data_IF_252807334781
#
_entry.id   IF_252807334781
#
_cell.length_a   1.000
_cell.length_b   1.000
_cell.length_c   1.000
_cell.angle_alpha   90.00
_cell.angle_beta   90.00
_cell.angle_gamma   90.00
#
_symmetry.space_group_name_H-M   'P 1'
#
loop_
_entity.id
_entity.type
_entity.pdbx_description
1 polymer ?
#
# COMPACT_ATOMS: atom_id res chain seq x y z
N UNK A 1 -30.10 40.12 51.80
CA UNK A 1 -29.51 40.95 52.55
C UNK A 1 -28.21 41.05 51.45
N UNK A 2 -27.93 42.34 51.32
CA UNK A 2 -26.31 42.54 51.18
C UNK A 2 -25.27 42.38 50.09
N UNK A 3 -24.89 42.57 49.04
CA UNK A 3 -24.97 43.82 48.28
C UNK A 3 -23.43 44.10 48.88
N UNK A 4 -22.63 43.88 47.91
CA UNK A 4 -21.14 44.24 47.63
C UNK A 4 -20.58 44.70 46.07
N UNK A 5 -20.76 45.78 45.59
CA UNK A 5 -20.21 46.76 44.50
C UNK A 5 -18.98 46.65 44.55
N UNK A 6 -17.96 47.09 43.67
CA UNK A 6 -16.70 47.09 43.75
C UNK A 6 -16.74 47.59 42.42
N UNK A 7 -15.76 49.12 42.44
CA UNK A 7 -15.57 50.13 40.64
C UNK A 7 -14.58 49.65 39.94
N UNK A 8 -14.60 49.79 39.07
CA UNK A 8 -13.68 50.03 38.31
C UNK A 8 -12.67 50.70 38.86
N UNK A 9 -10.83 50.86 37.84
CA UNK A 9 -10.10 52.10 37.55
C UNK A 9 -9.03 51.62 36.35
N UNK A 10 -9.40 51.84 35.72
CA UNK A 10 -8.84 52.16 34.36
C UNK A 10 -7.55 53.08 34.32
N UNK A 11 -6.25 52.46 34.21
CA UNK A 11 -5.02 53.18 33.77
C UNK A 11 -4.50 52.57 32.43
N UNK A 12 -4.66 53.80 31.59
CA UNK A 12 -3.70 53.57 30.25
C UNK A 12 -2.48 53.73 30.13
N UNK A 13 -1.80 53.15 29.97
CA UNK A 13 -0.16 53.36 29.69
C UNK A 13 0.01 53.12 28.04
N UNK A 14 0.53 54.09 27.80
CA UNK A 14 0.59 54.31 26.24
C UNK A 14 1.94 54.17 26.29
N UNK A 15 3.24 52.88 25.82
CA UNK A 15 4.28 52.86 25.40
C UNK A 15 4.65 52.61 23.22
N UNK A 16 5.24 53.92 23.01
CA UNK A 16 5.71 53.54 22.16
C UNK A 16 7.30 52.75 21.91
N UNK A 17 7.04 52.01 20.85
CA UNK A 17 8.31 51.28 20.72
C UNK A 17 8.70 51.64 19.19
N UNK A 18 10.25 52.23 19.73
CA UNK A 18 11.01 52.59 18.28
C UNK A 18 11.40 50.78 17.80
N UNK A 19 11.25 51.03 16.21
CA UNK A 19 11.98 49.91 15.07
C UNK A 19 13.37 50.37 15.89
N UNK A 20 14.20 48.94 15.98
CA UNK A 20 15.71 48.95 15.74
C UNK A 20 15.34 48.26 14.72
N UNK A 21 16.32 47.99 13.56
CA UNK A 21 16.51 46.93 12.25
C UNK A 21 17.94 46.50 12.91
N UNK A 22 17.75 45.27 12.89
CA UNK A 22 19.64 44.72 13.31
C UNK A 22 19.91 43.53 12.37
N UNK A 23 20.18 43.52 11.11
CA UNK A 23 20.78 42.77 10.30
C UNK A 23 21.43 41.68 11.50
N UNK A 24 21.55 40.54 11.28
CA UNK A 24 22.54 39.67 11.86
C UNK A 24 22.37 38.05 10.98
N UNK A 25 23.49 37.98 10.43
CA UNK A 25 24.11 36.64 9.46
C UNK A 25 23.63 35.65 10.78
N UNK A 26 23.09 34.67 10.29
CA UNK A 26 23.69 33.07 11.52
C UNK A 26 23.94 32.41 10.17
N UNK A 27 24.66 31.54 9.65
CA UNK A 27 24.85 30.37 9.03
C UNK A 27 24.77 28.95 10.07
N UNK A 28 23.38 28.81 9.55
CA UNK A 28 22.59 27.10 10.20
C UNK A 28 21.92 26.34 8.61
N UNK A 29 23.27 25.85 8.16
CA UNK A 29 22.36 24.98 7.31
C UNK A 29 21.05 23.64 7.92
N UNK A 30 20.21 24.22 6.63
CA UNK A 30 19.48 23.01 6.87
C UNK A 30 18.29 23.31 5.25
N UNK A 31 19.06 21.70 4.53
CA UNK A 31 18.81 22.09 3.40
C UNK A 31 17.39 21.87 3.13
N UNK A 32 16.60 22.54 2.98
CA UNK A 32 15.07 21.81 2.38
C UNK A 32 14.94 23.05 0.84
N UNK A 33 15.24 22.86 -0.06
CA UNK A 33 14.57 23.24 -1.76
C UNK A 33 12.95 23.31 -1.77
N UNK A 34 12.35 24.14 -0.98
CA UNK A 34 11.10 24.46 -1.31
C UNK A 34 11.29 25.58 -2.95
N UNK A 35 10.87 25.24 -3.09
CA UNK A 35 10.22 25.94 -4.81
C UNK A 35 9.24 27.61 -4.52
N UNK A 36 9.60 28.43 -4.72
CA UNK A 36 8.97 29.36 -3.99
C UNK A 36 7.12 29.18 -4.89
N UNK A 37 6.33 28.54 -3.65
CA UNK A 37 5.48 28.47 -4.05
C UNK A 37 3.92 29.48 -4.06
N UNK A 38 3.35 30.02 -4.94
CA UNK A 38 2.51 30.91 -4.90
C UNK A 38 1.11 30.42 -3.75
N UNK A 39 1.01 29.58 -3.58
CA UNK A 39 0.09 28.57 -2.71
C UNK A 39 0.34 26.91 -3.11
N UNK A 40 0.09 26.47 -1.29
CA UNK A 40 0.34 25.69 -1.24
C UNK A 40 -1.05 24.32 -1.14
N UNK A 41 -1.57 23.59 -1.83
CA UNK A 41 -2.41 22.60 -1.97
C UNK A 41 -3.06 21.42 -1.39
N UNK A 42 -3.98 21.22 -0.41
CA UNK A 42 -4.19 20.81 0.72
C UNK A 42 -4.46 19.12 0.45
N UNK A 43 -3.94 17.89 0.14
CA UNK A 43 -4.35 17.05 -0.37
C UNK A 43 -4.42 16.03 0.30
N UNK A 44 -5.68 14.52 0.53
CA UNK A 44 -5.66 13.89 1.80
C UNK A 44 -5.70 12.39 0.71
N UNK A 45 -5.13 11.34 1.59
CA UNK A 45 -4.35 10.13 0.87
C UNK A 45 -5.07 9.19 2.58
N UNK A 46 -6.17 8.82 1.54
CA UNK A 46 -6.48 7.23 2.53
C UNK A 46 -5.69 6.27 2.62
N UNK A 47 -4.90 5.44 3.34
CA UNK A 47 -4.54 4.10 3.51
C UNK A 47 -5.59 2.78 3.39
N UNK A 48 -5.08 1.89 2.80
CA UNK A 48 -5.65 0.58 2.85
C UNK A 48 -5.89 -0.49 3.93
N UNK A 49 -4.26 0.00 4.92
CA UNK A 49 -4.26 -0.63 5.75
C UNK A 49 -3.65 0.28 7.30
N UNK A 50 -3.21 -0.52 8.21
CA UNK A 50 -2.58 0.33 9.15
C UNK A 50 -1.23 0.67 8.70
N UNK A 51 -0.52 1.44 9.64
CA UNK A 51 0.65 2.32 9.20
C UNK A 51 2.32 1.37 9.09
N UNK A 52 2.51 1.06 8.06
CA UNK A 52 3.44 -0.08 8.02
C UNK A 52 4.45 0.41 6.55
N UNK A 53 5.47 -0.92 6.29
CA UNK A 53 6.02 -0.18 5.31
C UNK A 53 5.64 -0.45 3.53
N UNK A 54 4.48 -1.13 3.91
CA UNK A 54 3.62 -1.27 2.37
C UNK A 54 2.88 0.15 2.54
N UNK A 55 3.44 1.19 2.88
CA UNK A 55 3.33 2.38 2.22
C UNK A 55 4.20 3.20 2.42
N UNK A 56 5.37 2.68 2.34
CA UNK A 56 6.68 3.74 3.35
C UNK A 56 7.21 4.86 2.04
N UNK A 57 6.69 5.06 0.62
CA UNK A 57 7.15 5.78 -0.26
C UNK A 57 6.01 7.14 -0.45
N UNK A 58 4.87 6.89 0.49
CA UNK A 58 4.35 8.11 0.70
C UNK A 58 4.62 8.94 1.99
N UNK A 59 5.06 8.44 2.87
CA UNK A 59 5.39 8.86 4.11
C UNK A 59 7.21 9.48 3.90
N UNK A 60 7.94 8.49 3.03
CA UNK A 60 9.18 9.32 2.79
C UNK A 60 8.87 10.28 1.50
N UNK A 61 7.75 10.31 0.76
CA UNK A 61 7.47 11.57 0.39
C UNK A 61 7.37 12.71 0.92
N UNK A 62 6.66 12.70 2.21
CA UNK A 62 6.12 13.56 2.88
C UNK A 62 7.74 14.17 3.86
N UNK A 63 8.55 13.03 4.08
CA UNK A 63 9.60 12.78 5.01
C UNK A 63 10.81 14.15 4.80
N UNK A 64 10.71 13.89 3.55
CA UNK A 64 12.26 14.05 2.63
C UNK A 64 11.54 15.41 1.89
N UNK A 65 9.78 15.66 1.74
CA UNK A 65 9.78 17.23 1.55
C UNK A 65 9.49 16.94 -0.23
N UNK A 66 9.48 15.81 -1.15
CA UNK A 66 9.05 15.79 -1.91
C UNK A 66 7.42 16.39 -2.78
N UNK A 67 6.62 16.38 -1.36
CA UNK A 67 5.19 16.75 -1.45
C UNK A 67 4.98 18.77 -1.55
N UNK A 68 6.20 18.92 -0.52
CA UNK A 68 6.56 20.16 -0.28
C UNK A 68 7.04 20.77 -1.63
N UNK A 69 7.64 20.67 -2.25
CA UNK A 69 8.11 20.80 -3.37
C UNK A 69 7.44 20.66 -4.52
N UNK A 70 6.50 19.84 -4.52
CA UNK A 70 5.66 20.23 -5.86
C UNK A 70 3.92 21.22 -4.56
N UNK A 71 4.24 21.89 -3.97
CA UNK A 71 3.60 22.44 -3.62
C UNK A 71 2.27 22.10 -3.11
N UNK A 72 2.58 20.66 -2.34
CA UNK A 72 1.23 20.06 -2.01
C UNK A 72 1.72 19.67 -0.12
N UNK A 73 0.47 19.99 0.52
CA UNK A 73 0.53 19.37 1.75
C UNK A 73 -0.28 18.50 2.36
N UNK A 74 0.17 17.36 2.16
CA UNK A 74 -0.72 16.00 2.13
C UNK A 74 -0.93 15.67 3.38
N UNK A 75 -1.93 14.60 3.97
CA UNK A 75 -2.84 14.04 5.22
C UNK A 75 -2.93 12.67 4.84
N UNK A 76 -1.97 11.92 5.66
CA UNK A 76 -2.02 10.75 5.33
C UNK A 76 -2.91 9.95 6.24
N UNK A 77 -3.87 9.68 6.01
CA UNK A 77 -5.10 9.12 6.91
C UNK A 77 -4.69 7.33 7.18
N UNK A 78 -4.42 7.09 7.77
CA UNK A 78 -4.21 5.71 8.42
C UNK A 78 -5.54 4.81 7.88
N UNK A 79 -5.63 3.41 7.35
CA UNK A 79 -6.59 2.58 7.38
C UNK A 79 -6.84 1.29 8.29
N UNK A 80 -7.53 -0.02 7.80
CA UNK A 80 -7.42 -0.73 8.69
C UNK A 80 -8.68 -1.69 8.26
N UNK A 81 -9.12 -3.07 8.50
CA UNK A 81 -10.30 -3.51 8.84
C UNK A 81 -11.27 -3.24 8.85
N UNK A 82 -11.91 -2.22 9.27
CA UNK A 82 -13.33 -1.48 9.04
C UNK A 82 -12.98 -0.08 7.87
N UNK A 83 -12.16 0.20 7.29
CA UNK A 83 -11.94 0.99 6.05
C UNK A 83 -12.21 0.51 5.61
N UNK A 84 -12.66 0.97 4.45
CA UNK A 84 -13.23 1.23 2.76
C UNK A 84 -12.89 2.47 2.32
N UNK A 85 -11.25 2.61 1.84
CA UNK A 85 -10.76 3.54 1.08
C UNK A 85 -11.05 3.89 0.01
N UNK A 86 -11.63 2.95 -1.06
CA UNK A 86 -12.15 3.84 -1.99
C UNK A 86 -13.37 3.77 -2.17
N UNK A 87 -13.90 3.65 -0.89
CA UNK A 87 -15.51 3.86 -0.95
C UNK A 87 -15.21 5.73 0.02
N UNK A 88 -14.36 5.77 0.75
CA UNK A 88 -13.85 7.32 1.17
C UNK A 88 -13.74 7.92 0.29
N UNK A 89 -12.85 7.79 -0.84
CA UNK A 89 -12.51 8.19 -2.27
C UNK A 89 -14.08 8.96 -2.81
N UNK A 90 -15.10 7.57 -3.05
CA UNK A 90 -16.30 7.55 -3.86
C UNK A 90 -17.57 8.83 -2.62
N UNK A 91 -17.16 8.86 -1.70
CA UNK A 91 -18.02 9.92 -1.11
C UNK A 91 -17.80 11.34 -0.94
N UNK A 92 -15.91 11.28 -1.50
CA UNK A 92 -15.47 12.81 -1.52
C UNK A 92 -15.16 12.73 -0.08
N UNK A 93 -14.61 12.42 0.57
CA UNK A 93 -14.15 12.03 2.04
C UNK A 93 -12.51 12.66 2.04
N UNK A 94 -12.17 11.56 1.15
CA UNK A 94 -10.44 12.40 0.39
C UNK A 94 -10.05 12.54 -1.02
N UNK A 95 -8.85 13.16 -1.17
CA UNK A 95 -9.18 13.12 -2.62
C UNK A 95 -8.15 11.75 -3.39
N UNK A 96 -7.58 11.23 -2.73
CA UNK A 96 -6.77 9.77 -3.17
C UNK A 96 -7.15 9.01 -2.24
N UNK A 97 -7.33 7.64 -2.74
CA UNK A 97 -7.16 6.56 -1.95
C UNK A 97 -6.17 5.38 -2.57
N UNK A 98 -5.54 4.47 -1.55
CA UNK A 98 -5.05 3.36 -1.72
C UNK A 98 -6.21 2.11 -1.99
N UNK A 99 -6.23 1.40 -3.02
CA UNK A 99 -6.97 0.08 -3.23
C UNK A 99 -6.52 -0.96 -3.52
N UNK A 100 -7.05 -2.37 -3.78
CA UNK A 100 -6.52 -3.13 -4.94
C UNK A 100 -7.17 -3.22 -5.39
N UNK A 101 -7.03 -3.46 -6.95
CA UNK A 101 -7.40 -3.27 -8.17
C UNK A 101 -9.19 -3.96 -7.75
N UNK A 102 -9.22 -5.57 -7.85
CA UNK A 102 -10.31 -6.42 -7.66
C UNK A 102 -11.50 -5.77 -6.82
N UNK A 103 -11.21 -4.72 -5.52
CA UNK A 103 -12.13 -4.42 -4.53
C UNK A 103 -12.29 -3.32 -4.82
N UNK A 104 -11.77 -2.62 -5.78
CA UNK A 104 -12.12 -1.12 -6.31
C UNK A 104 -12.43 -0.99 -7.46
N UNK A 105 -12.58 -2.26 -8.48
CA UNK A 105 -13.58 -2.17 -9.33
C UNK A 105 -14.96 -3.33 -9.41
N UNK A 106 -14.81 -3.87 -8.09
CA UNK A 106 -16.07 -3.90 -7.47
C UNK A 106 -16.69 -2.82 -6.99
N UNK A 107 -16.23 -2.07 -6.41
CA UNK A 107 -16.94 -0.44 -6.04
C UNK A 107 -16.89 0.11 -7.02
N UNK A 108 -16.91 0.30 -8.20
CA UNK A 108 -17.35 0.85 -9.93
C UNK A 108 -18.02 0.29 -10.03
N UNK A 109 -18.32 -1.24 -9.77
CA UNK A 109 -19.70 -1.79 -10.48
C UNK A 109 -20.89 -1.61 -9.55
N UNK A 110 -20.62 -0.93 -8.40
CA UNK A 110 -21.41 -1.03 -7.56
C UNK A 110 -21.95 0.99 -7.55
N UNK A 111 -21.17 1.59 -8.42
CA UNK A 111 -21.76 2.87 -9.07
C UNK A 111 -20.59 3.74 -8.22
N UNK A 112 -19.57 3.43 -8.07
CA UNK A 112 -18.27 4.67 -7.77
C UNK A 112 -17.52 5.03 -8.78
N UNK A 113 -17.69 6.68 -8.85
CA UNK A 113 -17.02 7.18 -10.26
C UNK A 113 -15.23 7.10 -9.71
N UNK A 114 -14.94 6.59 -9.78
CA UNK A 114 -13.12 6.33 -9.36
C UNK A 114 -12.28 5.62 -10.15
N UNK A 115 -11.21 6.19 -10.44
CA UNK A 115 -10.24 5.61 -11.43
C UNK A 115 -8.90 5.58 -11.28
N UNK A 116 -8.16 4.56 -11.33
CA UNK A 116 -6.67 3.79 -10.76
C UNK A 116 -5.98 4.79 -11.91
N UNK A 117 -4.79 5.66 -11.39
CA UNK A 117 -4.12 6.65 -11.90
C UNK A 117 -3.12 6.40 -11.73
N UNK A 118 -2.34 5.47 -11.12
CA UNK A 118 -0.96 5.03 -10.55
C UNK A 118 -1.18 3.20 -10.25
N UNK A 119 -0.63 2.51 -10.92
CA UNK A 119 -0.25 0.94 -10.28
C UNK A 119 1.01 1.09 -9.67
N UNK A 120 1.05 1.32 -8.15
CA UNK A 120 2.47 1.03 -7.45
C UNK A 120 3.03 -0.31 -7.30
N UNK A 121 2.08 -1.37 -7.32
CA UNK A 121 2.33 -2.60 -7.18
C UNK A 121 2.12 -3.47 -8.11
N UNK A 122 3.31 -3.84 -9.49
CA UNK A 122 3.49 -4.39 -10.64
C UNK A 122 2.80 -5.75 -10.43
N UNK A 123 3.02 -6.33 -9.13
CA UNK A 123 2.97 -7.88 -9.11
C UNK A 123 1.63 -8.26 -7.98
N UNK A 124 1.47 -9.17 -7.70
CA UNK A 124 0.93 -9.89 -7.11
C UNK A 124 1.92 -9.91 -5.68
N UNK A 125 1.60 -9.71 -4.36
CA UNK A 125 2.63 -10.28 -3.29
C UNK A 125 1.89 -11.82 -2.37
N UNK A 126 0.52 -11.81 -2.82
CA UNK A 126 -0.30 -13.09 -2.35
C UNK A 126 0.83 -14.25 -2.74
N UNK A 127 0.64 -15.15 -1.51
CA UNK A 127 1.18 -16.29 -1.55
C UNK A 127 0.08 -17.52 -0.68
N UNK A 128 0.35 -18.83 -0.63
CA UNK A 128 0.12 -19.91 0.23
C UNK A 128 1.44 -20.20 1.25
N UNK A 129 1.33 -20.51 2.35
CA UNK A 129 2.52 -20.62 2.62
C UNK A 129 2.35 -22.01 4.14
N UNK A 130 3.12 -23.24 3.46
CA UNK A 130 2.45 -24.04 4.54
C UNK A 130 4.00 -24.92 5.34
N UNK A 131 4.19 -25.80 5.98
CA UNK A 131 5.31 -26.21 6.37
C UNK A 131 5.77 -27.51 5.54
N UNK A 132 7.19 -27.83 5.08
CA UNK A 132 7.40 -28.49 4.05
C UNK A 132 6.73 -30.06 4.22
N UNK A 133 6.71 -30.50 5.85
CA UNK A 133 6.03 -31.41 6.15
C UNK A 133 4.24 -31.75 5.46
N UNK A 134 3.97 -30.45 5.22
CA UNK A 134 2.73 -30.96 4.35
C UNK A 134 2.43 -31.54 2.90
N UNK A 135 3.89 -31.28 2.31
CA UNK A 135 3.94 -31.63 1.48
C UNK A 135 3.36 -30.79 -0.13
N UNK A 136 2.94 -29.67 0.28
CA UNK A 136 1.60 -28.52 -0.44
C UNK A 136 3.09 -27.81 -1.20
N UNK A 137 3.17 -27.99 -2.41
CA UNK A 137 4.45 -27.29 -3.05
C UNK A 137 3.54 -26.97 -4.79
N UNK A 138 2.52 -26.94 -4.50
CA UNK A 138 1.86 -26.38 -5.93
C UNK A 138 0.56 -26.55 -5.54
N UNK A 139 -0.45 -25.71 -6.46
CA UNK A 139 -1.89 -25.39 -6.19
C UNK A 139 -2.57 -27.04 -6.25
N UNK A 140 -1.88 -27.59 -7.13
CA UNK A 140 -2.70 -29.03 -7.07
C UNK A 140 -2.55 -30.32 -5.81
N UNK A 141 -1.81 -29.63 -4.45
CA UNK A 141 -1.48 -30.65 -3.97
C UNK A 141 -2.25 -29.98 -2.80
N UNK A 142 -3.22 -28.77 -2.57
CA UNK A 142 -4.26 -28.46 -2.33
C UNK A 142 -5.06 -29.46 -1.95
N UNK A 143 -6.00 -30.63 -2.93
CA UNK A 143 -6.56 -31.54 -2.79
C UNK A 143 -6.46 -32.55 -1.68
N UNK A 144 -7.33 -32.31 -0.97
CA UNK A 144 -7.66 -32.61 0.45
C UNK A 144 -7.28 -32.20 1.68
N UNK A 145 -6.79 -31.01 1.45
CA UNK A 145 -5.98 -30.08 2.41
C UNK A 145 -6.57 -28.50 3.29
N UNK A 146 -7.05 -28.70 4.46
CA UNK A 146 -7.53 -27.75 5.17
C UNK A 146 -6.49 -26.19 4.89
N UNK A 147 -7.06 -25.61 3.99
CA UNK A 147 -6.96 -24.01 3.53
C UNK A 147 -6.67 -22.99 3.97
N UNK A 148 -6.20 -21.85 4.62
CA UNK A 148 -6.58 -20.75 5.69
C UNK A 148 -6.59 -19.70 4.40
N UNK A 149 -7.73 -18.75 4.02
CA UNK A 149 -8.15 -17.68 3.53
C UNK A 149 -8.23 -16.09 4.87
N UNK A 150 -8.13 -14.98 4.16
CA UNK A 150 -8.75 -14.08 5.00
C UNK A 150 -10.16 -13.72 4.35
N UNK A 151 -10.76 -14.09 3.46
CA UNK A 151 -12.17 -13.43 2.91
C UNK A 151 -12.05 -12.44 2.35
N UNK A 152 -13.41 -12.02 2.33
CA UNK A 152 -13.38 -10.16 2.13
C UNK A 152 -13.03 -9.77 1.00
N UNK A 153 -12.85 -10.81 -0.30
CA UNK A 153 -12.24 -10.52 -1.40
C UNK A 153 -10.99 -10.95 -1.67
N UNK A 154 -10.23 -11.56 -0.39
CA UNK A 154 -9.19 -11.32 -0.90
C UNK A 154 -8.46 -13.16 -1.33
N UNK A 155 -9.62 -13.42 -1.67
CA UNK A 155 -9.91 -15.36 -1.80
C UNK A 155 -9.68 -15.69 -3.12
N UNK A 156 -10.07 -14.69 -4.12
CA UNK A 156 -9.93 -14.84 -5.47
C UNK A 156 -8.62 -15.50 -6.41
N UNK A 157 -7.58 -15.02 -5.71
CA UNK A 157 -6.66 -16.06 -6.33
C UNK A 157 -6.46 -17.51 -6.34
N UNK A 158 -6.66 -17.94 -4.86
CA UNK A 158 -6.72 -19.15 -4.59
C UNK A 158 -7.76 -19.85 -5.03
N UNK A 159 -9.10 -19.06 -5.36
CA UNK A 159 -10.41 -19.98 -5.64
C UNK A 159 -9.38 -20.08 -7.88
N UNK A 160 -9.18 -19.13 -8.31
CA UNK A 160 -8.31 -18.83 -9.35
C UNK A 160 -7.33 -20.30 -9.75
N UNK A 161 -6.52 -20.44 -8.83
CA UNK A 161 -5.59 -21.42 -8.49
C UNK A 161 -5.74 -22.71 -8.45
N UNK A 162 -6.84 -22.79 -7.41
CA UNK A 162 -7.60 -24.46 -7.27
C UNK A 162 -8.84 -24.34 -8.73
N UNK A 163 -9.12 -23.64 -9.47
CA UNK A 163 -9.66 -24.13 -10.94
C UNK A 163 -8.76 -24.32 -12.14
N UNK A 164 -7.76 -23.53 -11.87
CA UNK A 164 -6.65 -23.82 -12.61
C UNK A 164 -6.26 -25.75 -12.69
N UNK A 165 -6.33 -25.65 -11.69
CA UNK A 165 -5.75 -27.21 -11.25
C UNK A 165 -6.89 -28.29 -11.39
N UNK A 166 -8.08 -27.74 -11.66
CA UNK A 166 -9.26 -28.74 -12.22
C UNK A 166 -10.11 -28.97 -10.82
N UNK A 167 -9.54 -28.32 -9.49
CA UNK A 167 -10.15 -28.50 -7.87
C UNK A 167 -11.54 -27.92 -7.92
N UNK A 168 -12.68 -28.43 -7.44
CA UNK A 168 -13.61 -27.85 -6.49
C UNK A 168 -13.55 -26.79 -5.87
N UNK A 169 -13.09 -26.05 -4.90
CA UNK A 169 -13.15 -24.93 -4.06
C UNK A 169 -13.98 -25.51 -3.47
N UNK A 170 -15.60 -25.91 -3.18
CA UNK A 170 -16.27 -26.36 -2.45
C UNK A 170 -16.11 -27.88 -2.14
N UNK A 171 -15.60 -28.68 -2.29
CA UNK A 171 -15.60 -30.23 -2.27
C UNK A 171 -14.22 -31.02 -2.01
N UNK A 172 -13.62 -30.41 -2.81
CA UNK A 172 -12.00 -30.77 -2.96
C UNK A 172 -11.05 -30.25 -2.02
N UNK A 173 -11.22 -29.20 -1.41
CA UNK A 173 -10.24 -28.38 -0.55
C UNK A 173 -11.55 -28.22 0.81
N UNK A 174 -11.06 -27.95 2.06
CA UNK A 174 -11.24 -27.67 2.96
C UNK A 174 -10.93 -26.20 3.64
N UNK A 175 -11.82 -25.38 2.63
CA UNK A 175 -11.49 -23.38 3.17
C UNK A 175 -11.52 -23.33 4.57
N UNK A 176 -10.85 -22.15 5.17
CA UNK A 176 -11.39 -22.25 6.30
C UNK A 176 -11.01 -20.15 6.17
N UNK A 177 -11.53 -19.57 6.87
CA UNK A 177 -11.39 -17.83 7.39
C UNK A 177 -10.29 -18.45 8.77
N UNK A 178 -9.18 -17.42 8.23
CA UNK A 178 -7.78 -17.53 9.02
C UNK A 178 -8.05 -15.55 9.66
N UNK A 179 -7.34 -15.56 10.45
CA UNK A 179 -6.99 -14.13 11.39
C UNK A 179 -6.06 -13.70 10.24
N UNK A 180 -5.41 -11.91 10.18
CA UNK A 180 -4.86 -11.56 9.83
C UNK A 180 -3.32 -11.66 10.61
N UNK A 181 -2.82 -13.15 10.86
CA UNK A 181 -1.68 -13.78 11.68
C UNK A 181 -1.62 -14.93 11.09
N UNK A 182 -0.41 -15.55 11.38
CA UNK A 182 -0.09 -17.41 10.97
C UNK A 182 -0.74 -18.07 12.09
N UNK A 183 -1.26 -17.85 13.02
CA UNK A 183 -1.56 -18.18 14.54
C UNK A 183 -2.26 -19.44 14.08
N UNK A 184 -2.81 -19.91 13.18
CA UNK A 184 -3.67 -21.37 12.77
C UNK A 184 -2.70 -22.08 12.10
N UNK A 185 -1.68 -21.61 11.33
CA UNK A 185 -0.89 -22.20 10.47
C UNK A 185 0.00 -23.13 12.05
N UNK A 186 0.96 -22.05 12.64
CA UNK A 186 1.69 -22.68 13.69
C UNK A 186 1.16 -23.35 14.73
N UNK A 187 -0.08 -23.33 14.78
CA UNK A 187 -0.74 -24.25 15.61
C UNK A 187 -1.60 -25.25 14.70
N UNK A 188 -0.84 -25.62 13.78
CA UNK A 188 -1.66 -26.77 13.12
C UNK A 188 -2.89 -27.07 12.69
N UNK A 189 -3.43 -25.98 12.92
CA UNK A 189 -5.20 -25.83 12.97
C UNK A 189 -5.32 -26.08 11.67
N UNK A 190 -4.67 -25.54 10.17
CA UNK A 190 -4.62 -25.26 8.99
C UNK A 190 -3.69 -26.13 8.50
N UNK A 191 -3.57 -26.41 7.14
CA UNK A 191 -2.38 -27.19 6.40
C UNK A 191 -1.50 -26.11 6.00
N UNK A 192 -2.34 -25.06 4.99
CA UNK A 192 -1.29 -23.93 4.57
C UNK A 192 -2.50 -22.52 4.97
N UNK A 193 -1.79 -21.45 4.56
CA UNK A 193 -2.30 -20.08 5.38
C UNK A 193 -1.74 -19.28 3.87
N UNK A 194 -3.20 -18.39 3.89
CA UNK A 194 -2.37 -17.30 2.97
C UNK A 194 -2.00 -16.47 3.24
N UNK A 195 -0.84 -15.89 2.91
CA UNK A 195 -0.02 -14.31 3.54
C UNK A 195 0.28 -13.56 2.36
N UNK A 196 0.72 -12.36 3.08
CA UNK A 196 1.57 -11.72 2.08
C UNK A 196 3.46 -11.94 2.32
N UNK A 197 3.50 -11.92 1.02
CA UNK A 197 5.31 -11.79 1.12
C UNK A 197 5.79 -10.96 1.95
N UNK A 198 5.52 -9.79 1.98
CA UNK A 198 5.62 -8.77 3.02
C UNK A 198 5.41 -8.72 4.42
N UNK A 199 4.58 -9.28 4.99
CA UNK A 199 4.01 -9.52 6.36
C UNK A 199 3.78 -10.67 6.47
N UNK A 200 2.62 -11.80 6.62
CA UNK A 200 2.04 -12.84 7.07
C UNK A 200 3.65 -13.74 6.83
N UNK A 201 4.30 -14.22 6.02
CA UNK A 201 5.25 -14.79 5.53
C UNK A 201 6.26 -14.76 6.33
N UNK A 202 6.60 -13.23 6.98
CA UNK A 202 7.53 -12.78 7.73
C UNK A 202 7.14 -13.31 9.18
N UNK A 203 6.20 -12.98 9.56
CA UNK A 203 5.53 -13.82 10.85
C UNK A 203 5.73 -15.40 11.24
N UNK A 204 5.91 -15.77 10.09
CA UNK A 204 6.25 -17.41 10.57
C UNK A 204 7.72 -17.41 10.50
N UNK A 205 8.60 -16.80 10.18
CA UNK A 205 10.08 -16.47 10.23
C UNK A 205 11.04 -16.22 11.50
N UNK A 206 9.68 -15.51 12.74
CA UNK A 206 9.99 -15.06 13.14
C UNK A 206 9.46 -15.50 14.67
N UNK A 207 8.95 -16.57 14.28
CA UNK A 207 8.96 -17.39 15.12
C UNK A 207 9.27 -18.49 15.12
N UNK A 208 9.27 -19.03 16.69
CA UNK A 208 10.44 -20.11 17.27
C UNK A 208 9.75 -21.63 17.11
N UNK A 209 10.71 -22.01 15.91
CA UNK A 209 10.54 -23.56 16.03
C UNK A 209 10.19 -24.51 17.31
N UNK A 210 9.89 -24.95 17.39
CA UNK A 210 9.89 -25.70 18.94
C UNK A 210 10.96 -26.69 19.02
N UNK A 211 10.74 -27.25 17.90
CA UNK A 211 11.79 -28.33 17.59
C UNK A 211 13.14 -28.26 18.03
N UNK A 212 13.73 -27.22 17.35
CA UNK A 212 15.46 -27.04 17.45
C UNK A 212 15.20 -25.58 18.29
N UNK A 213 14.37 -24.95 18.71
CA UNK A 213 14.29 -23.60 19.61
C UNK A 213 14.93 -22.60 18.98
N UNK A 214 15.24 -22.31 17.69
CA UNK A 214 15.55 -20.94 17.09
C UNK A 214 14.61 -20.84 15.95
N UNK A 215 14.39 -19.66 15.44
CA UNK A 215 13.40 -18.98 14.12
C UNK A 215 13.09 -20.17 13.21
N UNK A 216 11.94 -20.00 12.66
CA UNK A 216 11.69 -20.92 11.36
C UNK A 216 12.25 -20.45 10.33
N UNK A 217 13.56 -20.87 9.56
CA UNK A 217 14.15 -20.58 8.29
C UNK A 217 13.15 -20.87 6.93
N UNK A 218 13.40 -19.70 5.86
CA UNK A 218 12.59 -20.47 4.68
C UNK A 218 12.50 -22.11 3.93
N UNK A 219 14.00 -22.36 4.75
CA UNK A 219 14.20 -24.33 4.26
C UNK A 219 12.64 -24.99 5.14
N UNK A 220 12.22 -24.00 5.96
CA UNK A 220 11.33 -25.05 7.00
C UNK A 220 9.20 -25.14 6.21
N UNK A 221 9.53 -24.15 5.34
CA UNK A 221 8.59 -23.31 4.52
C UNK A 221 8.33 -23.99 2.94
N UNK A 222 7.51 -24.66 2.45
CA UNK A 222 6.99 -24.52 1.34
C UNK A 222 6.29 -22.80 0.96
N UNK A 223 6.26 -22.55 -0.04
CA UNK A 223 5.44 -21.51 -0.63
C UNK A 223 4.94 -21.09 -2.04
N UNK A 224 3.60 -21.46 -2.43
CA UNK A 224 2.96 -21.59 -3.64
C UNK A 224 2.48 -19.84 -3.66
N UNK A 225 3.29 -19.11 -5.02
CA UNK A 225 3.34 -17.74 -5.39
C UNK A 225 2.34 -17.82 -6.23
N UNK A 226 1.01 -16.68 -5.60
CA UNK A 226 -0.04 -16.94 -6.88
C UNK A 226 0.47 -15.55 -8.03
N UNK A 227 1.41 -15.04 -7.98
CA UNK A 227 1.40 -14.76 -9.59
C UNK A 227 2.88 -15.29 -9.90
N UNK A 228 3.45 -16.63 -9.39
CA UNK A 228 4.32 -17.41 -10.33
C UNK A 228 3.44 -18.92 -10.67
N UNK A 229 2.19 -18.62 -10.52
CA UNK A 229 1.35 -19.41 -10.84
C UNK A 229 0.47 -19.30 -12.06
N UNK A 230 0.20 -17.71 -12.16
CA UNK A 230 -0.02 -17.42 -13.16
C UNK A 230 -1.88 -16.75 -12.81
N UNK A 231 -2.25 -16.90 -11.00
CA UNK A 231 -3.33 -16.23 -11.23
C UNK A 231 -3.08 -14.65 -10.43
N UNK A 232 -2.02 -14.28 -10.53
CA UNK A 232 -1.83 -12.94 -9.31
C UNK A 232 -2.78 -12.01 -9.90
N UNK A 233 -3.35 -11.25 -8.75
CA UNK A 233 -4.14 -9.86 -9.23
C UNK A 233 -3.74 -8.82 -8.79
N UNK A 234 -3.94 -7.50 -9.40
CA UNK A 234 -3.13 -6.20 -9.39
C UNK A 234 -3.10 -5.68 -8.15
N UNK A 235 -2.46 -5.50 -6.96
CA UNK A 235 -2.92 -5.08 -5.56
C UNK A 235 -2.67 -3.41 -5.78
N UNK A 236 -1.90 -3.04 -5.02
CA UNK A 236 -1.77 -1.46 -4.65
C UNK A 236 -2.12 -0.11 -5.49
N UNK A 237 -2.52 0.37 -5.57
CA UNK A 237 -2.91 1.55 -6.48
C UNK A 237 -3.62 2.70 -6.13
N UNK A 238 -3.10 3.77 -6.84
CA UNK A 238 -3.30 5.22 -6.11
C UNK A 238 -4.62 5.04 -7.29
N UNK A 239 -5.98 5.41 -6.02
CA UNK A 239 -7.26 5.85 -6.83
C UNK A 239 -7.87 7.20 -7.08
N UNK A 240 -7.71 7.65 -8.23
CA UNK A 240 -8.62 9.49 -7.49
C UNK A 240 -10.44 9.68 -8.08
N UNK A 241 -10.78 10.72 -8.17
CA UNK A 241 -12.34 10.80 -8.34
C UNK A 241 -12.32 10.97 -10.09
N UNK A 242 -12.77 10.15 -10.79
CA UNK A 242 -12.81 10.61 -12.20
C UNK A 242 -13.82 11.29 -12.60
N UNK A 243 -14.71 12.19 -12.33
CA UNK A 243 -15.35 12.82 -12.14
C UNK A 243 -14.77 14.33 -12.50
N UNK A 244 -14.29 14.28 -11.46
CA UNK A 244 -12.98 15.63 -10.96
C UNK A 244 -12.04 15.74 -12.18
N UNK A 245 -11.39 14.53 -11.92
CA UNK A 245 -10.25 14.24 -13.49
C UNK A 245 -10.62 15.30 -14.98
N UNK A 246 -12.22 14.40 -14.89
CA UNK A 246 -12.40 15.14 -16.33
C UNK A 246 -12.44 16.57 -16.47
N UNK A 247 -13.46 17.08 -15.34
CA UNK A 247 -14.01 18.24 -15.37
C UNK A 247 -13.73 19.47 -14.19
N UNK A 248 -12.07 19.04 -13.64
CA UNK A 248 -11.27 20.19 -12.82
C UNK A 248 -9.99 19.97 -13.06
N UNK A 249 -9.43 21.29 -14.07
CA UNK A 249 -8.14 21.06 -14.49
C UNK A 249 -6.82 21.46 -13.20
N UNK A 250 -7.79 21.72 -11.88
CA UNK A 250 -7.01 21.77 -10.75
C UNK A 250 -7.02 20.56 -10.29
N UNK A 251 -7.93 20.17 -10.06
CA UNK A 251 -7.55 18.69 -9.14
C UNK A 251 -6.64 17.39 -9.90
N UNK A 252 -6.46 17.82 -11.32
CA UNK A 252 -5.99 16.96 -12.88
C UNK A 252 -4.70 17.59 -12.25
N UNK A 253 -4.06 19.07 -11.81
CA UNK A 253 -3.25 19.24 -12.06
C UNK A 253 -2.26 19.22 -10.67
N UNK A 254 -3.36 18.50 -9.18
CA UNK A 254 -2.97 18.29 -8.02
C UNK A 254 -2.57 16.74 -8.20
N UNK A 255 -3.24 16.00 -8.72
CA UNK A 255 -3.20 14.56 -8.66
C UNK A 255 -1.57 14.67 -9.76
N UNK A 256 -1.45 14.70 -10.68
CA UNK A 256 0.08 15.02 -11.53
C UNK A 256 1.10 15.04 -10.35
N UNK A 257 1.31 15.81 -9.55
CA UNK A 257 2.17 16.60 -8.41
C UNK A 257 1.89 15.63 -7.30
N UNK A 258 0.93 14.94 -7.13
CA UNK A 258 0.74 14.29 -6.18
C UNK A 258 1.44 12.80 -6.34
N UNK A 259 1.21 12.49 -7.85
CA UNK A 259 2.10 11.33 -8.37
C UNK A 259 3.27 11.16 -8.38
N UNK A 260 3.82 12.30 -8.87
CA UNK A 260 5.31 12.78 -9.14
C UNK A 260 5.95 12.67 -7.79
N UNK A 261 5.65 13.59 -7.05
CA UNK A 261 6.11 13.10 -5.76
C UNK A 261 6.12 11.72 -4.85
N UNK A 262 4.77 10.84 -4.85
CA UNK A 262 4.74 9.97 -4.18
C UNK A 262 5.91 8.75 -5.02
N UNK A 263 5.69 8.96 -6.25
CA UNK A 263 6.55 7.74 -7.26
C UNK A 263 8.12 8.02 -6.89
N UNK A 264 8.29 9.30 -6.45
CA UNK A 264 10.06 10.04 -6.02
C UNK A 264 10.11 9.09 -4.85
N UNK A 265 9.03 9.48 -3.86
CA UNK A 265 9.45 8.85 -2.54
C UNK A 265 9.73 6.80 -2.64
N UNK A 266 8.79 6.44 -3.51
CA UNK A 266 9.23 4.97 -3.90
C UNK A 266 10.32 4.82 -4.31
N UNK A 267 10.71 5.84 -5.27
CA UNK A 267 12.37 5.80 -5.92
C UNK A 267 13.10 5.76 -4.61
N UNK A 268 13.07 6.87 -3.80
CA UNK A 268 13.90 6.87 -2.62
C UNK A 268 13.64 5.67 -1.92
N UNK A 269 12.87 5.33 -1.39
CA UNK A 269 12.94 4.12 -0.32
C UNK A 269 13.50 2.36 -1.43
N UNK A 270 13.54 2.67 -2.64
CA UNK A 270 14.00 1.16 -3.52
C UNK A 270 15.80 1.60 -2.90
N UNK A 271 16.21 2.78 -2.81
CA UNK A 271 17.77 3.10 -3.06
C UNK A 271 18.04 3.27 -1.30
N UNK A 272 16.92 3.67 -0.58
CA UNK A 272 17.17 4.25 1.02
C UNK A 272 16.31 3.05 2.21
N UNK A 273 16.37 1.88 2.13
CA UNK A 273 15.44 0.80 2.44
C UNK A 273 15.15 0.86 4.05
N UNK A 274 16.51 1.53 4.74
CA UNK A 274 16.88 1.46 6.01
C UNK A 274 16.20 2.45 6.32
N UNK A 275 16.24 3.66 5.83
CA UNK A 275 15.24 4.89 6.40
C UNK A 275 14.52 5.04 6.25
N UNK A 276 13.63 4.62 4.96
CA UNK A 276 12.43 4.02 4.79
C UNK A 276 11.69 3.56 5.94
N UNK A 277 12.21 2.27 6.19
CA UNK A 277 11.66 1.47 7.67
C UNK A 277 11.81 2.80 8.94
N UNK A 278 12.72 3.26 9.13
CA UNK A 278 13.09 4.03 10.05
C UNK A 278 11.75 5.29 10.29
N UNK A 279 11.59 6.02 9.40
CA UNK A 279 10.64 7.08 8.92
C UNK A 279 9.16 5.99 9.21
N UNK A 280 9.01 5.02 8.53
CA UNK A 280 7.46 4.60 8.85
C UNK A 280 7.54 4.06 10.42
N UNK A 281 8.46 3.74 10.92
CA UNK A 281 8.70 3.37 12.68
C UNK A 281 8.13 4.56 13.02
N UNK A 282 8.82 5.82 12.66
CA UNK A 282 8.57 6.80 13.50
C UNK A 282 6.89 7.49 13.17
N UNK A 283 6.65 7.03 12.26
CA UNK A 283 4.76 7.37 12.19
C UNK A 283 3.96 6.53 12.66
N UNK A 284 4.58 5.84 13.55
CA UNK A 284 3.93 4.67 14.79
C UNK A 284 3.37 3.30 14.73
N UNK A 285 4.07 3.06 13.39
CA UNK A 285 4.12 1.46 13.30
C UNK A 285 3.75 0.58 14.86
N UNK A 286 2.96 -0.45 14.41
CA UNK A 286 3.32 -1.16 15.68
C UNK A 286 4.09 -2.62 15.37
N UNK A 287 4.34 -2.32 13.94
CA UNK A 287 5.57 -3.81 13.68
C UNK A 287 6.86 -3.38 14.08
N UNK A 288 7.77 -4.53 14.77
CA UNK A 288 8.92 -3.95 14.84
C UNK A 288 10.16 -3.72 13.63
N UNK A 289 11.59 -3.15 14.19
CA UNK A 289 12.50 -2.60 12.96
C UNK A 289 12.83 -3.65 12.14
N UNK A 290 12.78 -4.83 12.66
CA UNK A 290 13.34 -5.95 11.41
C UNK A 290 12.36 -6.61 10.27
N UNK A 291 11.19 -6.63 10.96
CA UNK A 291 10.11 -6.92 10.57
C UNK A 291 9.75 -5.86 9.24
N UNK A 292 9.50 -4.36 10.27
CA UNK A 292 9.09 -3.42 8.53
C UNK A 292 10.70 -3.03 7.41
N UNK A 293 12.01 -3.52 8.15
CA UNK A 293 13.15 -3.82 6.96
C UNK A 293 12.82 -4.98 5.89
N UNK A 294 12.29 -6.08 6.54
CA UNK A 294 11.55 -6.99 5.43
C UNK A 294 10.58 -6.67 4.76
N UNK A 295 9.14 -6.08 5.37
CA UNK A 295 8.17 -5.34 4.66
C UNK A 295 9.08 -4.69 3.50
N UNK A 296 9.74 -3.74 3.45
CA UNK A 296 10.20 -2.40 2.75
C UNK A 296 11.44 -3.03 1.28
N UNK A 297 12.13 -4.76 1.81
CA UNK A 297 12.03 -5.21 0.85
C UNK A 297 11.65 -5.67 0.45
N UNK A 298 11.06 -6.47 0.35
CA UNK A 298 10.02 -7.66 -0.25
C UNK A 298 8.64 -6.48 -1.02
N UNK A 299 8.15 -5.11 -0.48
CA UNK A 299 7.44 -4.53 -1.33
C UNK A 299 8.53 -3.83 -2.74
N UNK A 300 9.45 -3.98 -1.97
CA UNK A 300 10.28 -2.97 -3.58
C UNK A 300 10.71 -4.17 -4.80
N UNK A 301 10.49 -5.52 -4.19
CA UNK A 301 10.62 -6.67 -5.09
C UNK A 301 8.94 -6.47 -6.07
N UNK A 302 8.27 -5.94 -5.42
CA UNK A 302 6.63 -5.68 -5.91
C UNK A 302 6.75 -4.81 -7.07
N UNK A 303 7.17 -3.78 -6.63
CA UNK A 303 7.49 -2.30 -7.47
C UNK A 303 8.45 -2.70 -8.55
N UNK A 304 9.46 -2.90 -8.36
CA UNK A 304 11.11 -2.97 -9.03
C UNK A 304 11.46 -4.45 -9.95
N UNK A 305 11.66 -4.68 -10.90
CA UNK A 305 11.99 -3.46 -12.01
C UNK A 305 10.82 -3.11 -12.30
N UNK A 306 10.48 -1.81 -12.99
CA UNK A 306 9.07 -1.43 -13.30
C UNK A 306 9.12 -0.59 -14.93
N UNK A 307 9.13 -1.67 -15.91
CA UNK A 307 9.81 -1.73 -17.33
C UNK A 307 9.35 -0.22 -18.04
N UNK A 308 8.32 0.21 -17.45
CA UNK A 308 7.15 1.29 -18.71
C UNK A 308 7.48 2.54 -17.33
N UNK A 309 8.47 2.22 -16.43
CA UNK A 309 8.55 3.12 -15.40
C UNK A 309 7.28 3.14 -14.15
N UNK A 310 7.85 3.53 -12.82
CA UNK A 310 6.69 3.12 -11.64
C UNK A 310 5.72 3.48 -11.88
N UNK A 311 4.30 3.06 -11.35
CA UNK A 311 3.14 3.31 -11.43
C UNK A 311 2.45 2.94 -12.68
N UNK A 312 3.22 2.82 -14.25
CA UNK A 312 2.55 2.69 -15.55
C UNK A 312 1.56 1.13 -15.15
N UNK A 313 0.27 1.19 -15.59
CA UNK A 313 -0.42 0.20 -15.52
C UNK A 313 -0.09 -0.35 -16.92
N UNK A 314 0.26 -1.99 -16.37
CA UNK A 314 0.42 -3.19 -17.65
C UNK A 314 -0.86 -3.54 -17.80
N UNK A 315 -1.25 -3.22 -19.12
CA UNK A 315 -2.43 -3.81 -19.70
C UNK A 315 -2.88 -5.21 -19.62
N UNK A 316 -1.40 -6.14 -19.96
CA UNK A 316 -1.96 -7.58 -19.41
C UNK A 316 -1.81 -8.17 -18.17
N UNK A 317 -1.56 -7.01 -17.25
CA UNK A 317 -1.62 -7.81 -16.00
C UNK A 317 -2.82 -7.22 -15.58
N UNK A 318 -3.71 -5.40 -15.97
CA UNK A 318 -4.78 -5.40 -15.86
C UNK A 318 -5.77 -6.70 -16.68
N UNK A 319 -5.66 -6.56 -17.49
CA UNK A 319 -6.59 -7.92 -18.68
C UNK A 319 -6.91 -8.95 -17.22
N UNK A 320 -5.55 -10.10 -17.16
CA UNK A 320 -5.39 -10.99 -15.74
C UNK A 320 -6.73 -10.57 -14.72
N UNK A 321 -6.17 -9.54 -14.16
CA UNK A 321 -6.85 -9.13 -12.85
C UNK A 321 -8.32 -8.94 -13.10
N UNK A 322 -9.02 -8.61 -14.09
CA UNK A 322 -10.37 -8.35 -14.77
C UNK A 322 -11.06 -9.93 -15.32
N UNK A 323 -9.94 -10.57 -15.70
CA UNK A 323 -10.53 -12.23 -16.26
C UNK A 323 -10.71 -12.62 -15.01
N UNK A 324 -9.95 -12.79 -14.01
CA UNK A 324 -9.85 -13.37 -12.87
C UNK A 324 -11.15 -12.97 -12.17
N UNK A 325 -11.26 -11.51 -12.24
CA UNK A 325 -12.25 -11.08 -10.84
C UNK A 325 -14.19 -11.18 -11.71
N UNK A 326 -14.22 -11.88 -13.19
CA UNK A 326 -15.16 -12.16 -14.24
C UNK A 326 -15.61 -13.84 -14.25
N UNK A 327 -14.58 -14.57 -13.75
CA UNK A 327 -14.62 -15.85 -14.23
C UNK A 327 -14.42 -16.56 -13.28
N UNK A 328 -13.73 -16.36 -11.89
CA UNK A 328 -13.72 -16.86 -10.71
C UNK A 328 -14.66 -16.50 -9.61
N UNK A 329 -15.46 -17.94 -9.44
CA UNK A 329 -16.83 -17.78 -8.55
C UNK A 329 -16.38 -18.39 -7.11
N UNK A 330 -16.46 -17.48 -5.89
CA UNK A 330 -16.12 -17.80 -4.90
C UNK A 330 -17.43 -19.28 -4.67
N UNK A 331 -17.27 -19.58 -2.66
CA UNK A 331 -18.07 -20.41 -2.27
C UNK A 331 -20.03 -20.54 -2.53
N UNK A 332 -20.13 -19.12 -2.91
CA UNK A 332 -21.20 -18.95 -3.40
C UNK A 332 -21.26 -18.83 -4.57
N UNK A 333 -21.20 -19.38 -5.77
CA UNK A 333 -20.51 -18.88 -6.91
C UNK A 333 -20.73 -17.33 -7.62
N UNK A 334 -20.83 -16.35 -6.46
CA UNK A 334 -20.05 -15.16 -7.08
C UNK A 334 -19.09 -14.88 -7.39
N UNK A 335 -18.94 -13.96 -8.36
CA UNK A 335 -17.63 -13.41 -9.12
C UNK A 335 -17.43 -12.05 -8.24
N UNK A 336 -16.53 -11.31 -8.28
CA UNK A 336 -16.21 -9.73 -8.03
C UNK A 336 -16.90 -8.82 -8.94
N UNK A 337 -16.57 -9.50 -10.67
CA UNK A 337 -17.29 -8.59 -11.30
C UNK A 337 -18.49 -9.12 -12.03
N UNK A 338 -19.70 -9.06 -12.17
CA UNK A 338 -20.64 -9.17 -13.01
C UNK A 338 -20.87 -9.08 -14.18
N UNK A 339 -19.24 -8.04 -15.08
CA UNK A 339 -20.10 -7.37 -15.99
C UNK A 339 -18.41 -6.66 -16.55
N UNK A 340 -17.75 -6.89 -17.65
CA UNK A 340 -16.10 -5.91 -17.83
C UNK A 340 -16.45 -4.79 -17.32
N UNK A 341 -15.31 -4.61 -16.33
CA UNK A 341 -14.99 -2.44 -16.67
C UNK A 341 -15.30 -1.88 -17.42
N UNK A 342 -16.06 -0.96 -16.94
CA UNK A 342 -16.48 0.38 -17.99
C UNK A 342 -15.62 0.89 -18.08
N UNK A 343 -15.22 1.68 -19.42
CA UNK A 343 -14.03 2.12 -19.98
C UNK A 343 -13.87 3.33 -18.57
N UNK A 344 -12.50 3.94 -18.84
CA UNK A 344 -12.26 4.83 -17.68
C UNK A 344 -11.86 4.46 -16.48
N UNK A 345 -11.88 2.71 -16.39
CA UNK A 345 -11.23 2.01 -15.13
C UNK A 345 -10.02 2.83 -14.39
N UNK A 346 -9.17 3.17 -15.86
CA UNK A 346 -8.13 3.23 -15.42
C UNK A 346 -7.33 4.03 -16.48
N UNK A 347 -6.05 4.91 -16.22
CA UNK A 347 -5.80 5.53 -17.02
C UNK A 347 -4.07 5.72 -16.99
N UNK A 348 -3.16 5.53 -18.06
CA UNK A 348 -1.94 5.91 -17.98
C UNK A 348 -1.81 7.69 -18.21
N UNK A 349 -2.36 8.26 -18.02
CA UNK A 349 -2.16 9.93 -18.99
C UNK A 349 -1.18 10.95 -17.35
N UNK A 350 -2.25 10.56 -16.28
CA UNK A 350 -1.37 10.85 -14.84
C UNK A 350 0.20 10.40 -14.87
N UNK A 351 0.14 8.95 -14.87
CA UNK A 351 1.48 8.73 -14.28
C UNK A 351 2.48 8.88 -15.51
N UNK A 352 2.12 8.99 -16.93
CA UNK A 352 3.24 9.31 -17.94
C UNK A 352 3.28 10.96 -18.01
N UNK A 353 2.73 11.62 -17.30
CA UNK A 353 3.40 12.97 -17.16
C UNK A 353 3.83 13.05 -15.81
N UNK A 354 3.60 12.22 -14.34
CA UNK A 354 4.63 12.46 -13.26
C UNK A 354 5.77 11.51 -13.78
N UNK A 355 6.15 10.72 -14.26
CA UNK A 355 7.00 9.86 -15.00
C UNK A 355 7.84 11.05 -15.70
N UNK A 356 7.25 11.84 -17.03
CA UNK A 356 8.35 12.16 -17.26
C UNK A 356 8.98 13.80 -16.33
N UNK A 357 7.84 14.09 -15.36
CA UNK A 357 8.52 15.07 -14.55
C UNK A 357 9.78 14.72 -13.67
N UNK A 358 9.43 13.25 -13.58
CA UNK A 358 10.69 12.34 -12.95
C UNK A 358 11.70 12.33 -13.14
N UNK A 359 12.12 11.90 -14.93
CA UNK A 359 13.17 12.19 -15.74
C UNK A 359 13.70 13.74 -15.47
N UNK A 360 12.93 14.55 -15.57
CA UNK A 360 13.47 15.80 -15.41
C UNK A 360 14.47 16.71 -14.36
N UNK A 361 13.67 15.32 -13.04
CA UNK A 361 14.53 15.79 -11.49
C UNK A 361 16.10 14.31 -11.84
N UNK A 362 15.87 13.70 -12.75
CA UNK A 362 16.89 13.14 -12.75
C UNK A 362 16.76 11.76 -11.71
N UNK A 363 15.42 11.25 -12.19
CA UNK A 363 15.26 9.89 -10.83
C UNK A 363 15.11 8.92 -11.49
N UNK A 364 15.27 7.75 -11.32
CA UNK A 364 15.73 6.53 -12.21
C UNK A 364 14.11 5.78 -11.72
N UNK A 365 13.23 6.02 -12.93
CA UNK A 365 11.71 5.51 -12.77
C UNK A 365 11.29 3.84 -12.79
N UNK A 366 12.62 3.21 -13.62
CA UNK A 366 12.36 1.68 -14.00
C UNK A 366 13.09 1.02 -13.29
N UNK A 367 14.28 1.18 -12.22
CA UNK A 367 14.40 0.53 -11.27
C UNK A 367 15.25 -0.69 -11.75
N UNK A 368 15.98 -0.70 -13.19
CA UNK A 368 16.68 -1.89 -13.45
C UNK A 368 17.94 -2.55 -12.84
N UNK A 369 18.76 -1.89 -12.19
CA UNK A 369 19.52 -2.48 -11.26
C UNK A 369 19.14 -2.59 -10.16
N UNK A 370 17.64 -2.34 -9.39
CA UNK A 370 17.49 -2.56 -8.31
C UNK A 370 17.59 -4.35 -7.96
N UNK A 371 18.46 -4.47 -6.53
CA UNK A 371 18.92 -5.96 -5.96
C UNK A 371 18.21 -6.15 -4.61
N UNK A 372 17.74 -6.76 -4.07
CA UNK A 372 17.34 -7.01 -3.28
C UNK A 372 18.44 -7.20 -1.57
N UNK A 373 18.21 -6.27 -0.53
CA UNK A 373 19.18 -7.29 0.37
C UNK A 373 18.67 -8.42 1.35
N UNK A 374 19.61 -8.73 1.59
CA UNK A 374 19.43 -9.60 2.82
C UNK A 374 18.89 -9.17 4.62
N UNK A 375 17.87 -9.54 4.79
CA UNK A 375 17.10 -9.20 6.05
C UNK A 375 17.35 -10.35 7.25
N UNK A 376 17.80 -9.86 8.41
CA UNK A 376 17.64 -11.07 9.30
C UNK A 376 16.37 -10.51 10.44
N UNK A 377 15.73 -11.13 10.67
CA UNK A 377 14.16 -11.19 10.77
C UNK A 377 14.84 -11.50 12.61
N UNK A 378 14.22 -11.07 13.47
CA UNK A 378 14.29 -11.04 14.90
C UNK A 378 12.80 -11.68 15.80
N UNK A 379 12.90 -12.55 16.72
CA UNK A 379 11.63 -12.83 17.32
C UNK A 379 11.03 -12.10 17.69
N UNK A 380 8.98 -12.57 16.97
CA UNK A 380 8.47 -11.15 17.58
C UNK A 380 8.22 -10.00 16.75
N UNK A 381 8.50 -10.09 16.24
CA UNK A 381 8.72 -8.64 14.89
C UNK A 381 7.90 -8.21 14.92
N UNK A 382 6.58 -9.09 14.52
CA UNK A 382 5.30 -8.63 13.86
C UNK A 382 4.37 -8.05 15.75
#
# INVERSE_FOLDING_TARGET
MRGHRFRVVAAGVLVLALVAAACGDDDGGGGGGGGDCESTDQVSLQLQWFIQAQFAGYFAAQDQGFYADQCLEVTIVEGGVDIVPQQQLADGAVDFALAWVPKALATREAGANIVNIAQVFQRSGTLQVSFVDSGITTPADFAGKTIGNWGFGNEYEIFAALTQEGLDPATDVTLVQQDFNMDGLLAGDIDAAEAMTYNEYAQVLEAVNPDTGELYQPEDLNVVSYEEVGVGMLQDAIWADAERLESDDAYRDIAVRFVTASLQGWAYCRDNVETCRDIVVAQGSQLGNSHQLWQMNEINKLIWPAPNGIGFIDEAAWDRTVDIAMNTANLEGATVLTAPPTDGAWTNDIVTEAIGNLEGLDVDVDGNDFAPIEVTLEEGGA
#
